data_IF_101434093814
#
_entry.id   IF_101434093814
#
_cell.length_a   1.000
_cell.length_b   1.000
_cell.length_c   1.000
_cell.angle_alpha   90.00
_cell.angle_beta   90.00
_cell.angle_gamma   90.00
#
_symmetry.space_group_name_H-M   'P 1'
#
loop_
_entity.id
_entity.type
_entity.pdbx_description
1 polymer ?
#
# COMPACT_ATOMS: atom_id res chain seq x y z
N UNK A 1 4.85 27.30 10.42
CA UNK A 1 4.83 25.99 11.51
C UNK A 1 3.21 25.37 11.04
N UNK A 2 2.51 25.64 10.43
CA UNK A 2 1.47 24.33 9.53
C UNK A 2 2.43 22.82 8.39
N UNK A 3 3.55 23.81 7.66
CA UNK A 3 4.01 23.18 7.10
C UNK A 3 5.32 22.26 7.09
N UNK A 4 5.61 22.31 8.97
CA UNK A 4 6.62 22.00 9.57
C UNK A 4 5.53 20.73 10.17
N UNK A 5 4.24 21.04 10.68
CA UNK A 5 4.00 19.66 11.29
C UNK A 5 3.21 18.92 10.61
N UNK A 6 3.07 19.21 9.09
CA UNK A 6 2.35 18.24 7.94
C UNK A 6 3.76 17.23 7.87
N UNK A 7 4.72 17.87 7.21
CA UNK A 7 5.97 17.12 7.40
C UNK A 7 6.06 16.03 8.49
N UNK A 8 6.01 16.75 9.80
CA UNK A 8 6.04 14.86 10.77
C UNK A 8 5.60 14.21 10.27
N UNK A 9 4.05 14.11 9.86
CA UNK A 9 2.35 13.11 9.63
C UNK A 9 3.30 12.26 9.13
N UNK A 10 4.09 12.35 7.37
CA UNK A 10 4.87 11.67 7.01
C UNK A 10 5.42 10.24 7.58
N UNK A 11 6.39 10.73 8.69
CA UNK A 11 7.36 9.87 9.56
C UNK A 11 6.53 9.13 10.40
N UNK A 12 5.61 9.54 10.78
CA UNK A 12 4.61 9.08 11.88
C UNK A 12 4.20 7.73 11.60
N UNK A 13 3.39 7.66 10.53
CA UNK A 13 3.33 6.08 9.69
C UNK A 13 4.47 4.86 9.94
N UNK A 14 5.11 5.32 9.05
CA UNK A 14 6.36 4.10 9.04
C UNK A 14 6.88 4.13 10.66
N UNK A 15 7.18 5.14 11.64
CA UNK A 15 7.20 4.72 12.76
C UNK A 15 6.28 3.99 13.29
N UNK A 16 5.02 4.00 13.53
CA UNK A 16 4.00 3.27 14.09
C UNK A 16 3.89 1.79 13.20
N UNK A 17 4.23 1.63 12.04
CA UNK A 17 4.16 0.34 11.62
C UNK A 17 6.03 -0.27 12.04
N UNK A 18 6.63 0.67 12.10
CA UNK A 18 8.07 -0.26 12.60
C UNK A 18 7.56 -0.56 13.93
N UNK A 19 7.33 0.11 15.05
CA UNK A 19 7.00 -0.21 16.54
C UNK A 19 5.87 -1.10 16.39
N UNK A 20 4.86 -1.29 15.79
CA UNK A 20 4.07 -2.25 15.79
C UNK A 20 4.31 -3.44 15.32
N UNK A 21 4.93 -3.48 14.24
CA UNK A 21 5.62 -4.66 14.00
C UNK A 21 6.86 -5.36 14.91
N UNK A 22 7.79 -4.80 15.11
CA UNK A 22 8.77 -5.10 16.47
C UNK A 22 8.43 -5.84 17.55
N UNK A 23 6.92 -4.84 17.76
CA UNK A 23 6.29 -5.44 18.93
C UNK A 23 5.56 -6.60 18.85
N UNK A 24 4.84 -7.14 17.18
CA UNK A 24 4.13 -7.75 17.66
C UNK A 24 4.12 -9.12 16.32
N UNK A 25 4.68 -8.78 15.60
CA UNK A 25 5.22 -9.22 14.38
C UNK A 25 5.91 -10.79 14.57
N UNK A 26 5.94 -11.68 14.05
CA UNK A 26 6.61 -12.64 13.71
C UNK A 26 8.15 -12.89 13.61
N UNK A 27 8.97 -12.07 14.23
CA UNK A 27 10.23 -12.00 13.86
C UNK A 27 10.96 -13.16 13.65
N UNK A 28 10.23 -14.28 14.48
CA UNK A 28 11.29 -15.44 14.45
C UNK A 28 11.41 -16.40 13.32
N UNK A 29 9.79 -16.27 12.31
CA UNK A 29 9.89 -16.75 11.59
C UNK A 29 9.95 -16.08 10.20
N UNK A 30 10.43 -14.77 10.12
CA UNK A 30 10.26 -13.60 8.75
C UNK A 30 10.40 -14.26 7.88
N UNK A 31 11.38 -15.00 7.53
CA UNK A 31 11.83 -15.87 6.29
C UNK A 31 10.41 -16.34 5.75
N UNK A 32 9.46 -16.35 6.04
CA UNK A 32 8.03 -17.21 5.50
C UNK A 32 7.07 -16.17 5.12
N UNK A 33 7.10 -15.01 5.21
CA UNK A 33 6.67 -13.77 4.76
C UNK A 33 7.37 -13.25 3.79
N UNK A 34 8.82 -13.34 3.64
CA UNK A 34 9.92 -12.46 2.94
C UNK A 34 9.36 -12.52 1.39
N UNK A 35 8.28 -13.86 0.90
CA UNK A 35 8.06 -13.65 -0.55
C UNK A 35 6.96 -12.91 -0.95
N UNK A 36 6.14 -12.57 0.18
CA UNK A 36 4.80 -11.33 -0.08
C UNK A 36 5.13 -10.33 0.34
N UNK A 37 6.39 -10.16 1.13
CA UNK A 37 7.10 -8.72 1.11
C UNK A 37 7.60 -8.57 0.00
N UNK A 38 8.17 -9.60 -0.92
CA UNK A 38 9.26 -8.51 -1.91
C UNK A 38 8.14 -8.68 -2.92
N UNK A 39 7.25 -9.61 -3.09
CA UNK A 39 5.57 -9.65 -3.80
C UNK A 39 5.42 -7.85 -3.88
N UNK A 40 4.85 -7.48 -2.83
CA UNK A 40 4.26 -5.95 -2.30
C UNK A 40 5.14 -4.94 -2.60
N UNK A 41 6.33 -5.06 -2.62
CA UNK A 41 6.87 -4.43 -3.38
C UNK A 41 7.58 -4.72 -4.53
N UNK A 42 7.74 -5.31 -5.47
CA UNK A 42 7.67 -5.49 -7.11
C UNK A 42 6.33 -5.03 -7.51
N UNK A 43 5.02 -5.33 -6.67
CA UNK A 43 4.04 -4.53 -7.52
C UNK A 43 3.97 -3.17 -7.60
N UNK A 44 4.27 -2.83 -6.15
CA UNK A 44 4.11 -1.30 -6.01
C UNK A 44 4.85 -0.54 -6.79
N UNK A 45 6.49 -1.09 -7.46
CA UNK A 45 7.43 -0.89 -8.24
C UNK A 45 6.78 -0.64 -9.80
N UNK A 46 5.80 -1.99 -9.35
CA UNK A 46 5.50 -2.28 -11.20
C UNK A 46 4.33 -0.85 -11.22
N UNK A 47 3.73 -0.82 -10.60
CA UNK A 47 2.64 0.24 -10.58
C UNK A 47 3.18 1.61 -10.74
N UNK A 48 3.67 2.11 -9.87
CA UNK A 48 4.85 3.25 -9.81
C UNK A 48 5.80 3.58 -11.27
N UNK A 49 6.07 2.97 -11.92
CA UNK A 49 6.57 2.81 -13.63
C UNK A 49 5.33 2.84 -14.31
N UNK A 50 4.35 1.70 -14.28
CA UNK A 50 3.28 2.08 -15.28
C UNK A 50 2.65 3.70 -14.88
N UNK A 51 2.57 3.85 -13.90
CA UNK A 51 2.15 5.24 -13.63
C UNK A 51 3.09 6.65 -13.57
N UNK A 52 4.37 6.34 -14.38
CA UNK A 52 5.29 7.33 -14.06
C UNK A 52 5.08 8.60 -15.18
N UNK A 53 4.47 8.58 -16.34
CA UNK A 53 4.43 9.70 -16.86
C UNK A 53 2.84 9.86 -16.87
N UNK A 54 2.01 9.30 -16.16
CA UNK A 54 0.69 9.43 -16.38
C UNK A 54 0.04 8.73 -15.03
N UNK A 55 0.34 9.63 -13.76
CA UNK A 55 -0.02 9.56 -12.11
C UNK A 55 -1.47 9.53 -12.09
N UNK A 56 -2.26 8.36 -11.65
CA UNK A 56 -2.97 8.64 -11.02
C UNK A 56 -3.79 9.22 -9.60
N UNK A 57 -2.74 9.12 -9.22
CA UNK A 57 -2.06 9.71 -7.62
C UNK A 57 -0.72 10.12 -7.49
N UNK A 58 -0.52 11.19 -6.34
CA UNK A 58 0.80 11.93 -6.44
C UNK A 58 1.20 12.21 -4.93
N UNK A 59 2.29 12.24 -4.41
CA UNK A 59 2.56 12.41 -3.19
C UNK A 59 3.27 14.14 -3.35
N UNK A 60 3.05 14.83 -2.66
CA UNK A 60 3.25 16.35 -2.64
C UNK A 60 4.45 16.16 -1.76
N UNK A 61 5.92 17.22 -1.53
CA UNK A 61 6.66 17.53 -1.13
C UNK A 61 6.30 17.67 0.17
N UNK A 62 7.44 17.07 1.19
CA UNK A 62 7.35 17.90 2.52
C UNK A 62 8.61 18.26 3.35
N UNK A 63 8.83 19.35 4.02
CA UNK A 63 10.65 19.36 4.17
C UNK A 63 11.41 18.05 4.36
N UNK A 64 10.73 17.41 5.09
CA UNK A 64 11.56 15.65 5.26
C UNK A 64 11.45 14.57 4.15
N UNK A 65 10.33 14.97 3.53
CA UNK A 65 10.26 14.44 1.84
C UNK A 65 9.75 15.08 1.30
N UNK A 66 11.28 15.59 0.31
CA UNK A 66 10.87 16.01 -0.75
C UNK A 66 10.06 16.75 -1.59
N UNK A 67 10.18 15.22 -2.25
CA UNK A 67 9.07 14.53 -3.83
C UNK A 67 8.39 13.04 -3.23
N UNK A 68 8.02 13.33 -4.73
CA UNK A 68 6.72 12.14 -4.49
C UNK A 68 7.69 10.90 -4.90
N UNK A 69 8.73 10.43 -4.87
CA UNK A 69 10.01 8.98 -5.18
C UNK A 69 10.60 9.22 -3.80
N UNK A 70 10.58 10.00 -2.96
CA UNK A 70 11.42 9.98 -1.61
C UNK A 70 10.21 8.87 -0.69
N UNK A 71 8.73 9.80 -1.20
CA UNK A 71 7.74 9.07 -0.52
C UNK A 71 7.45 7.35 -0.57
N UNK A 72 7.49 7.53 -2.12
CA UNK A 72 7.16 6.09 -2.65
C UNK A 72 7.98 5.11 -2.05
N UNK A 73 9.57 5.88 -2.21
CA UNK A 73 10.22 4.39 -1.34
C UNK A 73 9.65 4.32 0.29
N UNK A 74 10.20 5.50 0.86
CA UNK A 74 9.63 5.47 2.57
C UNK A 74 8.15 4.66 2.33
N UNK A 75 7.46 4.37 1.76
CA UNK A 75 6.36 3.71 1.44
C UNK A 75 6.75 2.30 1.27
N UNK A 76 7.13 1.79 0.35
CA UNK A 76 7.80 0.58 -0.51
C UNK A 76 9.04 -0.18 0.45
N UNK A 77 9.85 0.53 1.02
CA UNK A 77 10.82 -0.13 1.67
C UNK A 77 10.95 -0.32 3.58
N UNK A 78 9.88 1.07 3.77
CA UNK A 78 9.56 0.79 5.37
C UNK A 78 8.34 0.74 5.39
N UNK A 79 6.85 1.22 4.94
CA UNK A 79 5.51 0.73 5.31
C UNK A 79 5.46 -0.60 4.50
N UNK A 80 5.40 -1.18 3.81
CA UNK A 80 4.88 -2.09 3.22
C UNK A 80 5.55 -3.57 4.12
N UNK A 81 6.79 -3.60 4.03
CA UNK A 81 7.52 -4.69 4.55
C UNK A 81 6.74 -4.79 6.40
N UNK A 82 7.36 -3.65 6.63
CA UNK A 82 6.28 -4.27 8.62
C UNK A 82 4.78 -3.90 8.23
N UNK A 83 3.94 -3.63 7.47
CA UNK A 83 2.44 -3.56 7.11
C UNK A 83 2.37 -5.33 7.06
N UNK A 84 2.92 -5.42 5.90
CA UNK A 84 2.90 -7.23 5.55
C UNK A 84 3.24 -8.30 6.73
N UNK A 85 4.05 -8.03 7.09
CA UNK A 85 4.70 -9.05 8.26
C UNK A 85 4.28 -8.82 8.99
N UNK A 86 3.47 -7.53 9.53
CA UNK A 86 2.70 -7.61 10.89
C UNK A 86 1.00 -8.14 10.34
N UNK A 87 0.91 -7.56 9.66
CA UNK A 87 -0.74 -8.25 9.03
C UNK A 87 -0.66 -9.30 8.41
N UNK A 88 0.29 -10.29 8.44
CA UNK A 88 0.40 -11.90 7.63
C UNK A 88 0.34 -12.82 9.03
N UNK A 89 1.35 -11.76 10.57
CA UNK A 89 1.51 -12.42 11.41
C UNK A 89 0.24 -12.56 12.48
N UNK A 90 -0.54 -11.63 12.28
CA UNK A 90 -1.50 -11.59 12.83
C UNK A 90 -2.57 -11.85 12.34
N UNK A 91 -2.68 -12.62 11.05
CA UNK A 91 -3.58 -13.23 10.25
C UNK A 91 -4.45 -14.51 10.98
N UNK A 92 -5.66 -14.09 10.95
CA UNK A 92 -6.25 -14.97 11.81
C UNK A 92 -6.76 -16.73 10.84
N UNK A 93 -5.50 -17.66 10.62
CA UNK A 93 -5.78 -18.48 9.53
C UNK A 93 -6.00 -19.89 10.16
N UNK A 94 -6.47 -20.10 11.48
CA UNK A 94 -7.39 -21.22 11.64
C UNK A 94 -8.56 -21.16 12.26
N UNK A 95 -9.05 -19.54 12.19
CA UNK A 95 -10.04 -18.91 12.40
C UNK A 95 -11.80 -19.08 11.41
N UNK A 96 -12.69 -18.85 11.77
CA UNK A 96 -13.66 -18.93 10.75
C UNK A 96 -13.66 -18.00 9.69
N UNK A 97 -14.15 -18.26 8.57
CA UNK A 97 -14.11 -17.10 7.40
C UNK A 97 -14.68 -15.79 7.99
N UNK A 98 -15.77 -15.42 8.81
CA UNK A 98 -16.48 -14.36 9.14
C UNK A 98 -15.24 -13.22 9.74
N UNK A 99 -14.21 -13.98 10.42
CA UNK A 99 -13.13 -13.31 11.48
C UNK A 99 -11.83 -12.99 10.60
N UNK A 100 -11.70 -14.04 9.51
CA UNK A 100 -11.04 -13.32 8.43
C UNK A 100 -11.48 -12.20 7.62
N UNK A 101 -12.82 -11.77 7.28
CA UNK A 101 -12.83 -10.75 6.62
C UNK A 101 -13.22 -9.75 7.47
N UNK A 102 -13.76 -9.99 8.49
CA UNK A 102 -13.33 -9.03 9.62
C UNK A 102 -12.06 -8.35 10.07
N UNK A 103 -10.81 -9.08 10.08
CA UNK A 103 -9.79 -8.33 10.35
C UNK A 103 -9.52 -7.96 9.07
N UNK A 104 -9.57 -8.49 7.74
CA UNK A 104 -9.60 -7.21 6.27
C UNK A 104 -9.49 -6.03 6.41
N UNK A 105 -11.26 -6.24 6.81
CA UNK A 105 -12.00 -4.77 7.33
C UNK A 105 -11.47 -3.68 8.43
N UNK A 106 -11.05 -4.40 9.07
CA UNK A 106 -10.44 -3.89 10.52
C UNK A 106 -9.22 -2.96 9.90
N UNK A 107 -8.32 -3.45 9.03
CA UNK A 107 -6.91 -3.18 8.39
C UNK A 107 -7.40 -1.92 7.14
N UNK A 108 -8.22 -2.49 6.14
CA UNK A 108 -8.66 -1.93 5.23
C UNK A 108 -9.01 -0.46 6.44
N UNK A 109 -9.95 -0.23 7.02
CA UNK A 109 -10.81 1.06 7.87
C UNK A 109 -9.50 1.92 7.95
N UNK A 110 -8.56 1.06 8.89
CA UNK A 110 -6.93 1.69 9.56
C UNK A 110 -6.48 2.44 8.07
N UNK A 111 -6.42 1.98 6.96
CA UNK A 111 -5.74 2.12 6.15
C UNK A 111 -6.57 3.46 5.40
N UNK A 112 -7.68 3.56 5.19
CA UNK A 112 -8.74 4.37 4.89
C UNK A 112 -8.43 5.66 5.62
N UNK A 113 -8.62 5.49 7.25
CA UNK A 113 -8.53 6.68 8.13
C UNK A 113 -7.27 7.52 7.63
N UNK A 114 -5.89 6.53 7.35
CA UNK A 114 -4.89 6.98 7.55
C UNK A 114 -4.99 7.57 5.96
N UNK A 115 -4.94 7.32 4.66
CA UNK A 115 -5.33 8.05 3.26
C UNK A 115 -6.39 9.05 3.34
N UNK A 116 -7.44 9.08 4.27
CA UNK A 116 -7.92 10.38 4.63
C UNK A 116 -7.23 11.68 5.14
N UNK A 117 -6.91 11.21 6.59
CA UNK A 117 -6.09 12.28 7.43
C UNK A 117 -4.49 12.98 5.89
N UNK A 118 -4.23 12.09 5.12
CA UNK A 118 -2.90 12.39 4.78
C UNK A 118 -3.75 13.57 3.46
N UNK A 119 -4.56 13.15 3.02
CA UNK A 119 -5.56 13.89 1.79
C UNK A 119 -5.80 15.13 2.56
N UNK A 120 -6.51 15.13 4.01
CA UNK A 120 -6.99 16.18 4.56
C UNK A 120 -5.60 17.15 4.60
N UNK A 121 -4.46 16.64 4.65
CA UNK A 121 -3.35 17.38 5.37
C UNK A 121 -2.90 17.72 3.50
N UNK A 122 -3.42 17.86 2.91
CA UNK A 122 -2.85 17.61 1.09
C UNK A 122 -1.54 17.11 0.96
N UNK A 123 -1.29 16.18 1.57
CA UNK A 123 0.04 15.20 1.30
C UNK A 123 -0.10 14.34 0.13
N UNK A 124 -1.46 13.69 -0.01
CA UNK A 124 -1.95 12.80 -1.55
C UNK A 124 -2.50 14.09 -2.66
N UNK A 125 -2.55 13.74 -3.70
CA UNK A 125 -3.28 14.72 -4.84
C UNK A 125 -4.04 13.44 -5.83
N UNK A 126 -4.73 13.55 -6.40
CA UNK A 126 -5.50 12.63 -7.42
C UNK A 126 -5.31 13.57 -8.41
N UNK A 127 -5.22 12.54 -9.59
CA UNK A 127 -5.30 12.98 -10.83
C UNK A 127 -6.21 12.31 -11.72
N UNK A 128 -6.41 12.61 -12.63
CA UNK A 128 -6.73 11.30 -14.36
C UNK A 128 -8.10 10.93 -14.07
N UNK A 129 -8.90 11.66 -13.01
CA UNK A 129 -10.21 10.67 -13.09
C UNK A 129 -9.98 9.88 -11.32
N UNK A 130 -8.92 9.48 -11.16
CA UNK A 130 -8.68 8.94 -9.90
C UNK A 130 -9.35 9.71 -8.71
N UNK A 131 -10.03 8.68 -7.43
CA UNK A 131 -10.35 9.52 -6.35
C UNK A 131 -10.59 8.76 -5.29
N UNK A 132 -10.71 9.43 -4.01
CA UNK A 132 -10.87 8.54 -3.03
C UNK A 132 -10.95 7.10 -2.50
N UNK A 133 -12.35 6.97 -3.68
CA UNK A 133 -13.31 5.65 -3.48
C UNK A 133 -12.21 4.77 -4.16
N UNK A 134 -11.48 5.39 -5.58
CA UNK A 134 -10.66 4.10 -5.91
C UNK A 134 -9.48 3.73 -5.15
N UNK A 135 -8.80 4.33 -4.15
CA UNK A 135 -8.01 4.32 -3.20
C UNK A 135 -8.55 3.28 -2.20
N UNK A 136 -9.81 3.76 -1.53
CA UNK A 136 -10.35 2.53 -0.96
C UNK A 136 -10.67 0.98 -1.67
N UNK A 137 -10.95 1.09 -2.87
CA UNK A 137 -10.85 -0.32 -3.65
C UNK A 137 -9.52 -0.84 -3.47
N UNK A 138 -8.39 -0.04 -3.45
CA UNK A 138 -6.80 -0.75 -3.75
C UNK A 138 -6.29 -1.15 -2.91
N UNK A 139 -6.81 -0.55 -1.28
CA UNK A 139 -6.05 -0.97 -0.17
C UNK A 139 -7.43 -2.67 0.23
N UNK A 140 -8.63 -2.27 0.34
CA UNK A 140 -9.32 -3.61 -0.21
C UNK A 140 -8.55 -5.34 -0.73
N UNK A 141 -8.29 -5.10 -2.06
CA UNK A 141 -7.31 -5.58 -3.03
C UNK A 141 -5.98 -6.01 -2.62
N UNK A 142 -5.41 -4.80 -2.07
CA UNK A 142 -3.56 -5.16 -1.55
C UNK A 142 -3.92 -6.40 0.17
N UNK A 143 -4.86 -6.18 0.78
CA UNK A 143 -4.99 -6.81 1.77
C UNK A 143 -5.18 -8.44 1.33
N UNK A 144 -6.33 -8.04 0.52
CA UNK A 144 -7.10 -10.15 -0.10
C UNK A 144 -5.94 -10.38 -0.81
N UNK A 145 -5.34 -9.29 -1.67
CA UNK A 145 -3.62 -9.83 -2.54
C UNK A 145 -2.55 -10.15 -1.49
N UNK A 146 -2.18 -9.67 -0.06
CA UNK A 146 -0.75 -9.96 0.61
C UNK A 146 -1.07 -11.72 1.16
N UNK A 147 -2.87 -11.60 1.38
CA UNK A 147 -3.10 -13.18 2.36
C UNK A 147 -3.41 -14.50 0.93
N UNK A 148 -3.66 -13.27 -0.30
CA UNK A 148 -3.71 -14.56 -1.26
C UNK A 148 -2.35 -15.01 -1.52
N UNK A 149 -1.31 -13.97 -1.77
CA UNK A 149 -0.27 -14.36 -2.14
C UNK A 149 0.70 -15.19 -0.88
N UNK A 150 0.16 -15.08 0.19
CA UNK A 150 1.10 -16.01 1.30
C UNK A 150 0.48 -17.32 0.96
N UNK A 151 -0.61 -17.98 0.84
CA UNK A 151 -0.95 -19.33 1.00
C UNK A 151 -0.64 -19.79 -1.02
N UNK A 152 -1.13 -18.76 -2.05
CA UNK A 152 -1.09 -19.16 -3.44
C UNK A 152 -0.82 -18.21 -4.36
N UNK A 153 0.39 -17.91 -4.27
CA UNK A 153 1.15 -16.74 -5.05
C UNK A 153 0.60 -16.63 -6.34
N UNK A 154 0.53 -17.41 -7.46
CA UNK A 154 0.43 -17.47 -8.68
C UNK A 154 -1.12 -16.76 -8.73
N UNK A 155 -2.04 -17.23 -7.87
CA UNK A 155 -2.91 -16.48 -7.89
C UNK A 155 -3.64 -15.12 -7.66
N UNK A 156 -2.44 -14.71 -6.71
CA UNK A 156 -2.09 -13.07 -6.21
C UNK A 156 -1.59 -12.71 -7.83
N UNK A 157 -0.74 -13.31 -8.31
CA UNK A 157 -0.16 -12.28 -9.58
C UNK A 157 -1.55 -12.65 -10.72
N UNK A 158 -1.62 -13.50 -11.11
CA UNK A 158 -2.98 -13.26 -11.51
C UNK A 158 -3.84 -12.13 -11.35
N UNK A 159 -4.39 -12.20 -9.87
CA UNK A 159 -5.02 -10.80 -9.34
C UNK A 159 -4.49 -9.72 -9.79
N UNK A 160 -3.61 -9.11 -9.27
CA UNK A 160 -2.38 -8.06 -9.58
C UNK A 160 -2.59 -7.81 -11.75
N UNK A 161 -2.76 -8.89 -12.39
CA UNK A 161 -2.68 -8.69 -13.68
C UNK A 161 -3.91 -8.00 -13.95
N UNK A 162 -5.11 -8.45 -13.78
CA UNK A 162 -6.36 -8.26 -13.95
C UNK A 162 -6.51 -7.02 -13.04
N UNK A 163 -6.14 -6.41 -12.23
CA UNK A 163 -6.52 -5.14 -11.75
C UNK A 163 -5.91 -4.20 -12.37
N UNK A 164 -4.42 -4.50 -12.56
CA UNK A 164 -3.29 -3.76 -13.70
C UNK A 164 -3.81 -3.53 -15.04
N UNK A 165 -4.49 -4.48 -16.09
CA UNK A 165 -5.53 -4.26 -16.92
C UNK A 165 -6.40 -3.50 -17.19
N UNK A 166 -7.37 -3.40 -16.08
CA UNK A 166 -8.46 -2.64 -15.69
C UNK A 166 -8.07 -1.29 -15.30
N UNK A 167 -6.57 -1.26 -14.38
CA UNK A 167 -6.28 0.23 -14.16
C UNK A 167 -5.78 1.23 -15.76
N UNK A 168 -5.45 0.22 -16.85
CA UNK A 168 -5.08 0.74 -18.03
C UNK A 168 -5.90 1.13 -19.03
N UNK A 169 -7.15 0.13 -18.90
CA UNK A 169 -8.23 0.28 -20.13
C UNK A 169 -9.19 1.43 -19.25
N UNK A 170 -9.72 1.60 -17.93
CA UNK A 170 -10.32 2.42 -17.53
C UNK A 170 -10.04 3.89 -17.00
N UNK A 171 -8.60 4.04 -16.63
CA UNK A 171 -8.33 5.63 -16.58
C UNK A 171 -7.44 6.06 -18.02
N UNK A 172 -7.33 4.93 -19.13
CA UNK A 172 -6.69 5.73 -20.21
C UNK A 172 -5.28 5.95 -20.59
N UNK A 173 -4.75 4.69 -19.17
CA UNK A 173 -2.85 4.74 -18.96
C UNK A 173 -2.40 4.60 -20.16
N UNK A 174 -1.63 5.49 -21.09
CA UNK A 174 -1.04 5.97 -22.49
C UNK A 174 0.14 4.49 -22.27
N UNK A 175 -0.04 3.58 -22.28
CA UNK A 175 1.55 2.42 -22.01
C UNK A 175 1.83 2.15 -23.63
N UNK A 176 1.46 2.96 -24.39
CA UNK A 176 2.03 2.67 -26.05
C UNK A 176 3.43 4.04 -25.87
N UNK A 177 2.77 5.08 -24.88
CA UNK A 177 3.90 6.02 -24.93
C UNK A 177 4.65 6.35 -23.50
N UNK A 178 4.80 5.38 -22.76
CA UNK A 178 5.85 4.90 -22.08
C UNK A 178 7.48 4.83 -22.35
N UNK A 179 8.19 5.43 -22.02
CA UNK A 179 10.08 5.58 -22.17
C UNK A 179 10.38 4.33 -22.07
#
# INVERSE_FOLDING_TARGET
MLHTVVSYLRLVLPFIYMIGTWRFADWRNWKNYYPTILYIISVNFFISVLMYEYPLWTFRGSFIIPNHTIADFSITFITFPCLTLLYLSLYPYHSRWFKQVFYIGVWFIVEVITESLFRSAKLISYSHGWNFGWSCVVWIFLFIGLRLHQTRPLWAWGLCFVCSVFLILYFHIPVTKLR
#
